data_IF_529596023668
#
_entry.id   IF_529596023668
#
_cell.length_a   1.000
_cell.length_b   1.000
_cell.length_c   1.000
_cell.angle_alpha   90.00
_cell.angle_beta   90.00
_cell.angle_gamma   90.00
#
_symmetry.space_group_name_H-M   'P 1'
#
loop_
_entity.id
_entity.type
_entity.pdbx_description
1 polymer ?
#
# COMPACT_ATOMS: atom_id res chain seq x y z
N UNK A 1 58.73 -7.91 -13.03
CA UNK A 1 58.84 -9.11 -12.27
C UNK A 1 57.80 -9.98 -12.17
N UNK A 2 57.62 -10.71 -13.09
CA UNK A 2 57.07 -12.05 -13.61
C UNK A 2 56.28 -13.21 -12.54
N UNK A 3 54.83 -13.43 -13.40
CA UNK A 3 54.77 -14.01 -15.01
C UNK A 3 55.37 -15.43 -13.89
N UNK A 4 54.32 -16.88 -13.98
CA UNK A 4 53.02 -17.41 -15.11
C UNK A 4 52.64 -18.39 -13.87
N UNK A 5 51.77 -19.19 -15.17
CA UNK A 5 50.30 -19.28 -15.60
C UNK A 5 50.04 -20.82 -15.94
N UNK A 6 48.76 -20.76 -16.20
CA UNK A 6 47.98 -22.37 -16.78
C UNK A 6 48.11 -23.54 -16.04
N UNK A 7 46.91 -24.43 -15.64
CA UNK A 7 46.20 -25.02 -16.87
C UNK A 7 45.31 -25.49 -15.74
N UNK A 8 44.04 -25.58 -16.03
CA UNK A 8 43.01 -26.40 -17.18
C UNK A 8 42.69 -28.15 -16.79
N UNK A 9 41.66 -28.52 -16.50
CA UNK A 9 40.38 -29.22 -16.68
C UNK A 9 40.88 -30.93 -17.87
N UNK A 10 40.83 -31.91 -17.70
CA UNK A 10 39.53 -32.25 -17.87
C UNK A 10 38.62 -33.45 -17.26
N UNK A 11 37.20 -33.35 -17.40
CA UNK A 11 36.42 -34.13 -17.73
C UNK A 11 36.27 -35.48 -17.08
N UNK A 12 35.27 -36.42 -16.78
CA UNK A 12 34.23 -37.51 -16.89
C UNK A 12 33.05 -37.56 -16.29
N UNK A 13 31.79 -38.15 -17.02
CA UNK A 13 30.37 -38.04 -17.14
C UNK A 13 29.66 -39.57 -16.30
N UNK A 14 28.82 -39.20 -16.03
CA UNK A 14 27.21 -40.38 -15.91
C UNK A 14 27.58 -41.47 -14.68
N UNK A 15 26.91 -41.58 -14.28
CA UNK A 15 25.49 -42.13 -14.85
C UNK A 15 24.51 -41.94 -13.30
N UNK A 16 23.32 -41.71 -12.68
CA UNK A 16 21.82 -42.27 -12.42
C UNK A 16 21.76 -42.85 -11.26
N UNK A 17 20.79 -42.90 -10.44
CA UNK A 17 19.34 -42.44 -10.66
C UNK A 17 18.58 -42.69 -9.00
N UNK A 18 17.36 -41.91 -9.23
CA UNK A 18 16.36 -42.42 -7.91
C UNK A 18 16.21 -41.38 -7.05
N UNK A 19 14.72 -41.09 -5.93
CA UNK A 19 13.44 -41.34 -6.15
C UNK A 19 12.88 -40.52 -6.01
N UNK A 20 12.18 -40.02 -7.13
CA UNK A 20 10.75 -39.59 -7.00
C UNK A 20 9.77 -40.12 -6.55
N UNK A 21 8.35 -39.30 -5.81
CA UNK A 21 7.45 -39.93 -5.25
C UNK A 21 6.25 -38.89 -5.62
N UNK A 22 5.16 -39.44 -6.38
CA UNK A 22 3.99 -38.66 -7.15
C UNK A 22 2.85 -38.06 -6.09
N UNK A 23 2.32 -37.09 -6.34
CA UNK A 23 0.50 -37.07 -6.47
C UNK A 23 -0.31 -36.50 -7.48
N UNK A 24 -0.70 -37.10 -8.37
CA UNK A 24 -0.87 -36.72 -9.57
C UNK A 24 -2.42 -36.55 -9.80
N UNK A 25 -3.22 -34.90 -10.69
CA UNK A 25 -4.20 -34.77 -10.56
C UNK A 25 -4.37 -34.34 -12.20
N UNK A 26 -5.82 -35.12 -12.66
CA UNK A 26 -6.06 -34.92 -14.24
C UNK A 26 -6.79 -33.72 -14.31
N UNK A 27 -6.11 -33.71 -15.78
CA UNK A 27 -7.57 -32.39 -16.49
C UNK A 27 -8.50 -33.05 -17.49
N UNK A 28 -9.58 -32.66 -17.86
CA UNK A 28 -10.32 -32.79 -18.70
C UNK A 28 -10.42 -31.85 -19.81
N UNK A 29 -10.57 -32.43 -20.42
CA UNK A 29 -10.74 -32.03 -21.86
C UNK A 29 -11.91 -30.54 -22.26
N UNK A 30 -11.08 -29.90 -23.26
CA UNK A 30 -11.55 -29.12 -23.95
C UNK A 30 -12.90 -29.85 -25.17
N UNK A 31 -13.86 -29.15 -25.35
CA UNK A 31 -14.84 -29.31 -26.22
C UNK A 31 -14.45 -28.19 -27.10
N UNK A 32 -14.44 -28.04 -28.22
CA UNK A 32 -14.14 -26.82 -29.41
C UNK A 32 -16.29 -27.46 -30.06
N UNK A 33 -16.41 -25.97 -29.91
CA UNK A 33 -18.25 -25.39 -30.29
C UNK A 33 -17.50 -24.86 -31.97
N UNK A 34 -18.33 -25.41 -33.22
CA UNK A 34 -17.93 -24.64 -34.23
C UNK A 34 -18.81 -24.00 -34.69
N UNK A 35 -18.21 -22.97 -35.35
CA UNK A 35 -19.25 -21.46 -35.60
C UNK A 35 -20.31 -22.14 -36.94
N UNK A 36 -21.26 -21.82 -37.19
CA UNK A 36 -21.98 -21.66 -37.99
C UNK A 36 -22.85 -20.66 -38.27
N UNK A 37 -22.47 -19.53 -38.87
CA UNK A 37 -23.19 -18.70 -39.67
C UNK A 37 -24.32 -18.49 -40.55
N UNK A 38 -26.06 -17.93 -39.97
CA UNK A 38 -26.82 -17.58 -40.45
C UNK A 38 -27.53 -16.07 -39.87
N UNK A 39 -27.05 -15.32 -40.71
CA UNK A 39 -27.96 -14.03 -40.66
C UNK A 39 -29.05 -13.67 -41.37
N UNK A 40 -30.16 -12.93 -40.77
CA UNK A 40 -31.22 -12.57 -41.61
C UNK A 40 -31.87 -11.14 -41.18
N UNK A 41 -32.23 -10.56 -42.29
CA UNK A 41 -32.01 -9.02 -42.47
C UNK A 41 -33.43 -8.76 -41.51
N UNK A 42 -33.79 -7.23 -41.42
CA UNK A 42 -34.88 -7.00 -40.79
C UNK A 42 -35.74 -6.87 -42.12
N UNK A 43 -37.42 -7.03 -41.97
CA UNK A 43 -38.70 -6.45 -42.16
C UNK A 43 -39.42 -5.96 -41.73
N UNK A 44 -40.32 -4.90 -41.62
CA UNK A 44 -41.69 -4.43 -41.50
C UNK A 44 -42.63 -5.16 -41.82
N UNK A 45 -43.43 -5.10 -40.88
CA UNK A 45 -45.32 -5.12 -41.17
C UNK A 45 -46.29 -5.23 -40.02
N UNK A 46 -47.18 -4.72 -40.53
CA UNK A 46 -48.38 -4.32 -39.16
C UNK A 46 -49.49 -5.49 -39.61
N UNK A 47 -50.39 -5.90 -38.68
CA UNK A 47 -51.69 -6.54 -38.95
C UNK A 47 -51.72 -7.01 -37.58
N UNK A 48 -53.42 -6.27 -37.38
CA UNK A 48 -54.41 -6.78 -36.30
C UNK A 48 -55.04 -7.77 -36.43
N UNK A 49 -55.44 -8.52 -35.23
CA UNK A 49 -56.15 -10.04 -35.43
C UNK A 49 -57.12 -10.55 -33.80
N UNK A 50 -58.07 -10.38 -33.72
CA UNK A 50 -58.41 -10.72 -31.96
C UNK A 50 -58.99 -12.18 -32.56
N UNK A 51 -59.50 -12.89 -31.58
CA UNK A 51 -59.64 -14.20 -31.04
C UNK A 51 -59.70 -15.01 -29.91
N UNK A 52 -60.90 -14.26 -29.15
CA UNK A 52 -61.43 -14.84 -28.00
C UNK A 52 -61.20 -16.66 -28.00
N UNK A 53 -61.00 -17.56 -26.24
CA UNK A 53 -61.88 -17.67 -25.31
C UNK A 53 -61.27 -19.26 -24.50
N UNK A 54 -60.84 -18.52 -23.40
CA UNK A 54 -61.47 -18.90 -21.66
C UNK A 54 -61.05 -20.50 -21.71
N UNK A 55 -60.10 -21.47 -21.19
CA UNK A 55 -60.64 -22.56 -19.85
C UNK A 55 -59.65 -22.42 -18.64
N UNK A 56 -60.88 -22.02 -17.33
CA UNK A 56 -60.89 -22.88 -15.94
C UNK A 56 -59.21 -22.60 -15.01
N UNK A 57 -59.35 -21.96 -14.44
CA UNK A 57 -58.52 -21.71 -12.91
C UNK A 57 -59.62 -21.79 -11.56
N UNK A 58 -58.57 -22.76 -11.17
CA UNK A 58 -59.43 -22.72 -9.42
C UNK A 58 -57.76 -23.03 -8.22
N UNK A 59 -58.02 -22.79 -7.16
CA UNK A 59 -57.35 -21.93 -6.77
C UNK A 59 -56.48 -22.56 -5.53
N UNK A 60 -55.28 -22.53 -5.31
CA UNK A 60 -54.37 -22.47 -3.98
C UNK A 60 -53.07 -21.74 -4.69
N UNK A 61 -52.04 -20.61 -3.98
CA UNK A 61 -52.79 -20.51 -2.55
C UNK A 61 -50.87 -19.53 -1.81
N UNK A 62 -51.00 -18.34 -1.92
CA UNK A 62 -50.18 -17.45 -1.62
C UNK A 62 -48.27 -18.20 -1.31
N UNK A 63 -47.47 -17.31 -2.40
CA UNK A 63 -46.28 -17.16 -2.11
C UNK A 63 -45.34 -16.03 -3.04
N UNK A 64 -46.12 -14.79 -3.48
CA UNK A 64 -45.33 -14.02 -4.27
C UNK A 64 -45.20 -12.35 -3.81
N UNK A 65 -44.49 -12.15 -3.08
CA UNK A 65 -44.37 -11.06 -1.50
C UNK A 65 -43.01 -10.82 -1.32
N UNK A 66 -41.99 -10.92 -2.32
CA UNK A 66 -40.36 -10.68 -1.58
C UNK A 66 -39.90 -9.86 -3.07
N UNK A 67 -39.88 -10.36 -4.58
CA UNK A 67 -38.98 -9.98 -5.20
C UNK A 67 -39.24 -8.28 -5.99
N UNK A 68 -40.77 -8.10 -5.83
CA UNK A 68 -41.43 -6.63 -6.34
C UNK A 68 -40.53 -5.60 -5.22
N UNK A 69 -40.58 -5.76 -4.65
CA UNK A 69 -39.94 -4.47 -3.66
C UNK A 69 -38.29 -3.98 -3.97
N UNK A 70 -37.60 -4.81 -4.13
CA UNK A 70 -36.13 -4.28 -4.22
C UNK A 70 -35.97 -3.75 -5.55
N UNK A 71 -36.61 -4.30 -6.49
CA UNK A 71 -36.67 -3.88 -8.07
C UNK A 71 -37.07 -1.99 -8.20
N UNK A 72 -38.54 -1.75 -7.19
CA UNK A 72 -38.94 -0.27 -7.20
C UNK A 72 -37.63 0.57 -6.73
N UNK A 73 -37.17 0.13 -5.41
CA UNK A 73 -36.28 0.74 -4.55
C UNK A 73 -35.14 1.58 -5.51
N UNK A 74 -34.49 0.18 -6.44
CA UNK A 74 -33.59 0.26 -6.97
C UNK A 74 -33.26 1.02 -8.61
N UNK A 75 -34.64 1.61 -9.06
CA UNK A 75 -34.88 2.03 -10.07
C UNK A 75 -34.86 3.49 -9.50
N UNK A 76 -36.17 4.00 -8.48
CA UNK A 76 -36.34 5.24 -7.86
C UNK A 76 -34.70 6.05 -7.54
N UNK A 77 -33.96 5.63 -7.40
CA UNK A 77 -32.79 6.10 -6.97
C UNK A 77 -31.64 6.77 -8.19
N UNK A 78 -31.86 6.45 -9.63
CA UNK A 78 -31.02 6.50 -10.35
C UNK A 78 -31.18 7.94 -11.12
N UNK A 79 -32.65 8.35 -10.84
CA UNK A 79 -32.88 9.74 -11.75
C UNK A 79 -32.57 10.79 -11.41
N UNK A 80 -31.89 11.06 -10.08
CA UNK A 80 -31.11 12.17 -10.10
C UNK A 80 -30.01 12.33 -10.42
N UNK A 81 -29.26 13.30 -11.40
CA UNK A 81 -28.20 13.25 -12.02
C UNK A 81 -27.42 14.27 -10.96
N UNK A 82 -27.99 15.14 -10.21
CA UNK A 82 -27.54 16.57 -8.75
C UNK A 82 -26.62 15.42 -8.00
N UNK A 83 -27.60 14.57 -7.36
CA UNK A 83 -27.38 13.86 -6.15
C UNK A 83 -26.13 12.93 -5.65
N UNK A 84 -25.21 12.48 -6.46
CA UNK A 84 -24.05 11.26 -6.37
C UNK A 84 -22.77 12.20 -7.07
N UNK A 85 -22.94 13.40 -7.25
CA UNK A 85 -21.80 13.98 -6.86
C UNK A 85 -20.59 13.90 -5.56
N UNK A 86 -20.75 13.20 -4.60
CA UNK A 86 -19.75 12.95 -3.52
C UNK A 86 -18.65 13.54 -4.34
N UNK A 87 -18.34 14.54 -4.44
CA UNK A 87 -16.88 15.53 -4.01
C UNK A 87 -16.36 14.99 -3.04
N UNK A 88 -15.24 14.39 -2.96
CA UNK A 88 -14.17 14.49 -2.24
C UNK A 88 -13.67 15.85 -1.86
N UNK A 89 -14.14 16.35 -0.55
CA UNK A 89 -14.16 17.57 0.06
C UNK A 89 -12.96 17.47 0.41
N UNK A 90 -12.00 17.94 0.39
CA UNK A 90 -10.76 18.37 0.97
C UNK A 90 -11.14 18.28 2.84
N UNK A 91 -9.98 17.67 3.38
CA UNK A 91 -9.70 18.12 4.73
C UNK A 91 -10.45 19.23 4.79
N UNK A 92 -11.30 19.75 6.08
CA UNK A 92 -12.07 20.95 6.35
C UNK A 92 -10.72 21.81 6.05
N UNK A 93 -11.23 22.84 5.82
CA UNK A 93 -9.94 24.42 5.53
C UNK A 93 -9.77 24.42 7.35
N UNK A 94 -8.75 24.68 7.65
CA UNK A 94 -8.40 24.82 9.19
C UNK A 94 -9.05 26.00 9.62
N UNK A 95 -10.39 26.19 10.34
CA UNK A 95 -10.97 27.40 11.15
C UNK A 95 -10.88 27.16 12.11
N UNK A 96 -10.65 28.28 12.37
CA UNK A 96 -10.25 28.42 14.27
C UNK A 96 -10.89 28.26 15.01
N UNK A 97 -10.09 26.70 15.22
CA UNK A 97 -11.03 25.84 16.03
C UNK A 97 -10.59 24.27 16.35
N UNK A 98 -9.97 24.10 14.76
CA UNK A 98 -9.31 22.56 13.92
C UNK A 98 -8.41 22.47 14.71
N UNK A 99 -7.10 23.76 15.00
CA UNK A 99 -5.96 23.35 16.08
C UNK A 99 -6.58 23.01 17.40
N UNK A 100 -6.88 21.70 17.27
CA UNK A 100 -7.02 21.01 18.40
C UNK A 100 -6.34 20.47 18.92
N UNK A 101 -6.38 20.96 20.07
CA UNK A 101 -4.86 20.21 20.39
C UNK A 101 -4.83 18.49 21.09
N UNK A 102 -3.51 18.17 20.82
CA UNK A 102 -3.54 15.88 21.53
C UNK A 102 -4.38 16.84 23.10
N UNK A 103 -5.43 15.88 22.92
CA UNK A 103 -6.66 15.86 24.18
C UNK A 103 -5.56 14.93 25.21
N UNK A 104 -6.24 14.69 25.84
CA UNK A 104 -5.90 13.80 27.35
C UNK A 104 -4.91 12.87 27.03
N UNK A 105 -4.69 12.21 25.83
CA UNK A 105 -3.60 11.13 25.24
C UNK A 105 -2.65 11.90 25.14
N UNK A 106 -1.70 12.21 26.35
CA UNK A 106 -0.16 12.36 26.30
C UNK A 106 0.35 11.04 25.34
N UNK A 107 1.43 11.38 24.26
CA UNK A 107 2.08 10.90 23.70
C UNK A 107 3.27 10.27 24.46
N UNK A 108 3.95 8.83 24.33
CA UNK A 108 4.61 8.52 25.25
C UNK A 108 6.11 8.87 25.78
N UNK A 109 6.44 9.37 26.61
CA UNK A 109 7.16 10.19 27.08
C UNK A 109 8.62 9.97 26.26
N UNK A 110 9.41 11.71 25.68
CA UNK A 110 10.33 11.37 25.21
C UNK A 110 11.78 10.91 25.57
N UNK A 111 12.01 9.16 25.70
CA UNK A 111 12.35 8.43 26.02
C UNK A 111 13.97 8.60 24.92
N UNK A 112 14.86 8.01 24.94
CA UNK A 112 16.05 7.82 24.10
C UNK A 112 15.19 6.35 23.22
N UNK A 113 14.88 6.94 21.82
CA UNK A 113 14.35 5.55 20.93
C UNK A 113 15.04 4.25 21.07
N UNK A 114 16.54 4.65 21.37
CA UNK A 114 17.49 3.12 20.99
C UNK A 114 17.20 2.82 22.87
N UNK A 115 16.94 3.06 23.80
CA UNK A 115 17.52 2.88 25.28
C UNK A 115 17.13 1.10 25.36
N UNK A 116 18.25 0.29 24.97
CA UNK A 116 18.22 -1.24 25.16
C UNK A 116 17.58 -1.58 26.18
N UNK A 117 17.01 -1.18 27.38
CA UNK A 117 16.65 -1.14 28.94
C UNK A 117 15.08 -1.87 28.77
N UNK A 118 14.76 -1.16 27.37
CA UNK A 118 12.98 -0.57 27.50
C UNK A 118 12.37 -2.02 26.68
N UNK A 119 11.26 -2.81 26.69
CA UNK A 119 11.21 -3.68 25.88
C UNK A 119 11.29 -3.39 24.45
N UNK A 120 11.44 -3.93 22.94
CA UNK A 120 11.10 -3.51 21.63
C UNK A 120 9.79 -2.94 21.47
N UNK A 121 8.43 -3.17 21.52
CA UNK A 121 7.14 -2.55 21.41
C UNK A 121 7.26 -1.41 21.98
N UNK A 122 8.47 -0.82 23.29
CA UNK A 122 8.37 0.36 23.77
C UNK A 122 9.38 1.41 23.22
N UNK A 123 9.96 0.93 22.38
CA UNK A 123 11.20 1.59 21.71
C UNK A 123 11.10 1.94 20.54
N UNK A 124 9.44 1.16 19.99
CA UNK A 124 9.19 1.16 18.80
C UNK A 124 7.84 2.17 18.76
N UNK A 125 7.46 1.99 19.82
CA UNK A 125 6.37 3.14 20.03
C UNK A 125 7.13 4.36 19.62
N UNK A 126 8.46 4.53 20.91
CA UNK A 126 8.91 5.88 21.01
C UNK A 126 9.15 6.25 19.38
N UNK A 127 10.01 5.23 18.27
CA UNK A 127 10.52 5.55 17.34
C UNK A 127 9.47 6.08 16.40
N UNK A 128 8.34 5.19 16.15
CA UNK A 128 7.16 6.10 15.09
C UNK A 128 6.40 7.33 15.11
N UNK A 129 6.22 7.51 16.53
CA UNK A 129 5.97 8.81 16.92
C UNK A 129 7.57 9.81 16.51
N UNK A 130 8.25 9.51 16.79
CA UNK A 130 9.85 10.46 16.36
C UNK A 130 9.84 10.78 15.14
N UNK A 131 9.90 9.68 14.24
CA UNK A 131 10.07 9.81 12.90
C UNK A 131 8.29 11.00 12.28
N UNK A 132 7.17 10.47 13.05
CA UNK A 132 5.97 11.57 12.47
C UNK A 132 6.40 12.59 12.49
N UNK A 133 6.96 12.92 13.75
CA UNK A 133 7.47 14.59 14.16
C UNK A 133 8.15 15.14 13.27
N UNK A 134 8.78 14.17 13.21
CA UNK A 134 10.01 14.58 12.23
C UNK A 134 9.88 15.17 10.87
N UNK A 135 9.26 13.78 10.35
CA UNK A 135 8.49 14.31 8.62
C UNK A 135 7.59 15.54 8.76
N UNK A 136 6.85 15.48 9.33
CA UNK A 136 5.86 16.58 9.82
C UNK A 136 6.54 17.80 9.81
N UNK A 137 7.75 18.03 10.65
CA UNK A 137 8.47 19.37 10.24
C UNK A 137 9.00 19.52 9.71
N UNK A 138 9.39 18.61 8.60
CA UNK A 138 10.47 18.65 7.56
C UNK A 138 9.31 18.80 6.48
N UNK A 139 8.21 18.21 6.10
CA UNK A 139 6.98 18.82 5.36
C UNK A 139 6.72 20.37 5.25
N UNK A 140 6.21 20.40 6.43
CA UNK A 140 5.63 22.02 6.64
C UNK A 140 7.15 22.62 6.79
N UNK A 141 8.60 22.49 7.08
CA UNK A 141 9.81 23.21 6.21
C UNK A 141 9.27 23.32 4.81
N UNK A 142 9.31 22.76 4.19
CA UNK A 142 9.51 22.47 2.63
C UNK A 142 8.13 23.14 1.73
N UNK A 143 6.88 23.74 3.15
CA UNK A 143 5.81 24.01 2.46
C UNK A 143 5.60 25.32 2.84
N UNK A 144 7.21 25.68 3.49
CA UNK A 144 7.31 27.31 4.42
C UNK A 144 6.58 28.00 5.12
N UNK A 145 6.72 29.16 5.64
CA UNK A 145 6.14 29.60 6.62
C UNK A 145 4.92 30.19 6.77
N UNK A 146 3.98 30.43 5.40
CA UNK A 146 2.88 30.75 5.27
C UNK A 146 1.98 29.56 4.46
N UNK A 147 2.44 28.26 4.50
CA UNK A 147 1.65 26.99 3.48
C UNK A 147 0.97 26.27 4.52
N UNK A 148 0.40 25.24 3.98
CA UNK A 148 -0.45 24.76 5.17
C UNK A 148 0.05 23.51 5.91
N UNK A 149 -0.04 23.45 6.97
CA UNK A 149 0.00 22.41 8.35
C UNK A 149 -0.68 21.43 8.26
N UNK A 150 -0.28 20.13 9.64
CA UNK A 150 -0.77 19.20 9.35
C UNK A 150 -1.87 19.11 10.46
N UNK A 151 -3.28 19.45 10.57
CA UNK A 151 -3.99 18.89 11.20
C UNK A 151 -3.37 17.05 12.18
N UNK A 152 -3.95 17.31 13.37
CA UNK A 152 -3.67 16.13 13.93
C UNK A 152 -4.52 15.51 14.75
N UNK A 153 -5.09 14.30 14.08
CA UNK A 153 -6.59 14.00 15.08
C UNK A 153 -5.52 13.16 15.62
N UNK A 154 -5.92 12.74 16.89
CA UNK A 154 -5.73 11.80 18.14
C UNK A 154 -6.89 10.63 18.64
N UNK A 155 -6.56 9.31 18.25
CA UNK A 155 -7.60 8.44 18.57
C UNK A 155 -7.32 7.28 19.23
N UNK A 156 -8.69 6.84 19.76
CA UNK A 156 -8.09 5.23 20.49
C UNK A 156 -9.41 4.69 20.14
N UNK A 157 -8.74 3.30 20.16
CA UNK A 157 -10.06 1.75 19.57
C UNK A 157 -11.01 1.65 21.14
N UNK A 158 -12.14 1.85 20.32
CA UNK A 158 -13.67 1.84 21.50
C UNK A 158 -13.07 0.91 23.23
N UNK A 159 -12.47 -0.46 22.17
CA UNK A 159 -12.18 -1.42 23.73
C UNK A 159 -10.78 -1.26 24.10
N UNK A 160 -10.40 0.04 24.34
CA UNK A 160 -9.09 0.47 24.94
C UNK A 160 -7.94 0.03 24.44
N UNK A 161 -7.62 -1.03 23.75
CA UNK A 161 -6.83 -1.84 22.62
C UNK A 161 -5.65 -0.75 22.45
N UNK A 162 -5.02 0.01 22.27
CA UNK A 162 -4.11 1.30 22.07
C UNK A 162 -5.02 2.52 20.91
N UNK A 163 -4.19 2.76 20.20
CA UNK A 163 -5.26 4.11 19.47
C UNK A 163 -3.70 4.49 18.34
N UNK A 164 -3.90 5.57 18.07
CA UNK A 164 -3.08 6.32 17.23
C UNK A 164 -3.19 7.92 17.24
N UNK A 165 -2.32 8.71 15.93
CA UNK A 165 -2.29 9.58 15.97
C UNK A 165 -2.49 9.79 14.00
N UNK A 166 -3.52 10.46 13.53
CA UNK A 166 -3.25 10.59 12.15
C UNK A 166 -2.97 12.47 11.82
N UNK A 167 -2.07 12.59 11.23
CA UNK A 167 -1.45 13.51 10.83
C UNK A 167 -2.17 13.82 9.44
N UNK A 168 -2.35 14.93 9.04
CA UNK A 168 -3.29 15.40 7.64
C UNK A 168 -2.48 16.68 7.34
N UNK A 169 -2.14 16.81 6.26
CA UNK A 169 -2.30 18.06 5.32
C UNK A 169 -2.92 18.07 3.84
N UNK A 170 -3.55 19.25 3.96
CA UNK A 170 -4.59 18.96 2.44
C UNK A 170 -4.49 20.42 1.79
N UNK A 171 -4.41 20.84 0.58
CA UNK A 171 -4.62 21.94 -0.15
C UNK A 171 -3.11 22.84 -0.12
N UNK A 172 -1.97 22.31 0.31
CA UNK A 172 -1.06 22.94 0.35
C UNK A 172 -0.58 23.43 -0.69
N UNK A 173 0.52 24.43 -1.12
CA UNK A 173 1.09 24.79 -2.19
C UNK A 173 1.97 23.80 -2.78
N UNK A 174 3.07 23.06 -1.95
CA UNK A 174 3.99 21.82 -2.15
C UNK A 174 2.91 20.56 -2.40
N UNK A 175 2.48 20.91 -1.02
CA UNK A 175 2.08 19.26 -0.92
C UNK A 175 0.37 19.25 -1.49
N UNK A 176 -0.23 18.53 -1.87
CA UNK A 176 -1.87 19.27 -2.46
C UNK A 176 -2.53 17.95 -1.36
N UNK A 177 -2.25 17.12 -1.06
CA UNK A 177 -2.28 15.71 0.35
C UNK A 177 -0.90 15.65 0.36
N UNK A 178 -1.05 14.87 2.16
CA UNK A 178 -0.27 14.08 2.66
C UNK A 178 -0.60 13.87 4.29
N UNK A 179 -0.21 12.62 3.97
CA UNK A 179 -1.13 11.73 5.47
C UNK A 179 0.47 11.88 6.20
N UNK A 180 0.89 11.44 7.85
CA UNK A 180 1.60 11.00 8.24
C UNK A 180 0.83 10.72 9.72
N UNK A 181 0.82 9.16 9.47
CA UNK A 181 -0.35 8.22 10.55
C UNK A 181 0.93 7.37 11.41
N UNK A 182 0.34 7.09 12.65
CA UNK A 182 1.06 6.73 13.63
C UNK A 182 -0.16 5.59 14.12
N UNK A 183 0.12 4.97 14.28
CA UNK A 183 -1.13 3.86 15.15
C UNK A 183 0.27 2.91 15.93
N UNK A 184 -0.20 2.56 17.30
CA UNK A 184 0.15 1.60 17.94
C UNK A 184 -1.03 0.98 18.83
N UNK A 185 -1.16 -0.21 18.90
CA UNK A 185 -2.58 -1.18 19.16
C UNK A 185 -1.83 -2.17 19.93
N UNK A 186 -2.80 -3.47 20.30
CA UNK A 186 -2.63 -4.06 21.32
C UNK A 186 -3.86 -5.18 20.91
N UNK A 187 -3.94 -6.25 21.63
CA UNK A 187 -5.51 -7.20 21.66
C UNK A 187 -4.93 -8.71 21.73
N UNK A 188 -6.22 -9.37 21.93
CA UNK A 188 -6.38 -10.76 21.53
C UNK A 188 -6.21 -10.65 20.14
N UNK A 189 -5.30 -11.88 19.66
CA UNK A 189 -5.11 -12.31 18.07
C UNK A 189 -6.55 -13.30 17.77
N UNK A 190 -6.93 -13.37 16.76
CA UNK A 190 -8.14 -13.93 16.19
C UNK A 190 -7.38 -15.49 16.03
N UNK A 191 -8.19 -16.38 16.01
CA UNK A 191 -8.50 -18.01 15.18
C UNK A 191 -8.12 -18.07 13.86
N UNK A 192 -8.32 -16.81 13.13
CA UNK A 192 -8.38 -16.61 11.99
C UNK A 192 -7.03 -16.02 11.23
N UNK A 193 -6.70 -15.33 12.13
CA UNK A 193 -5.34 -14.43 12.04
C UNK A 193 -4.11 -15.00 12.58
N UNK A 194 -4.54 -15.80 13.56
CA UNK A 194 -3.45 -16.63 13.68
C UNK A 194 -2.95 -17.81 12.92
N UNK A 195 -4.63 -18.45 12.29
CA UNK A 195 -3.94 -19.18 11.33
C UNK A 195 -3.63 -18.57 10.11
N UNK A 196 -3.84 -17.73 9.70
CA UNK A 196 -3.49 -16.91 8.36
C UNK A 196 -1.88 -16.41 8.49
N UNK A 197 -1.50 -15.84 9.66
CA UNK A 197 0.26 -16.45 10.17
C UNK A 197 0.97 -17.73 9.76
N UNK A 198 0.38 -18.97 10.63
CA UNK A 198 1.00 -19.98 10.86
C UNK A 198 1.05 -20.74 9.17
N UNK A 199 -0.10 -20.05 8.16
CA UNK A 199 0.22 -20.63 7.03
C UNK A 199 0.99 -19.77 5.83
N UNK A 200 1.85 -18.67 6.29
CA UNK A 200 2.68 -17.85 5.90
C UNK A 200 3.73 -18.89 6.74
N UNK A 201 4.42 -19.42 7.59
CA UNK A 201 5.38 -19.85 8.06
C UNK A 201 5.78 -19.36 9.75
N UNK A 202 4.65 -18.86 9.96
CA UNK A 202 4.74 -18.49 11.62
C UNK A 202 4.48 -19.63 12.99
N UNK A 203 5.18 -20.41 13.49
CA UNK A 203 4.66 -20.99 14.68
C UNK A 203 4.65 -20.18 15.75
N UNK A 204 3.64 -20.56 16.38
CA UNK A 204 3.55 -19.74 17.70
C UNK A 204 3.84 -20.73 18.86
N UNK A 205 4.66 -22.28 18.19
CA UNK A 205 4.67 -23.42 19.54
C UNK A 205 3.58 -23.95 20.21
N UNK A 206 3.34 -24.76 21.33
CA UNK A 206 2.49 -25.03 22.37
C UNK A 206 1.18 -24.19 22.53
N UNK A 207 1.12 -22.92 22.82
CA UNK A 207 0.50 -22.02 22.80
C UNK A 207 -1.18 -22.02 21.75
N UNK A 208 -2.05 -22.26 23.22
CA UNK A 208 -3.40 -22.25 22.09
C UNK A 208 -3.60 -20.99 21.59
N UNK A 209 -4.32 -21.15 20.76
CA UNK A 209 -4.68 -20.00 19.82
C UNK A 209 -5.69 -18.64 20.90
N UNK A 210 -6.51 -19.93 21.72
CA UNK A 210 -7.14 -18.93 22.63
C UNK A 210 -6.17 -18.87 24.11
N UNK A 211 -6.30 -17.09 23.63
CA UNK A 211 -5.22 -16.67 24.63
C UNK A 211 -3.89 -16.28 24.16
N UNK A 212 -3.52 -15.98 22.66
CA UNK A 212 -2.48 -15.48 22.38
C UNK A 212 -3.06 -13.68 22.18
N UNK A 213 -1.68 -12.87 22.29
CA UNK A 213 -1.43 -11.52 22.66
C UNK A 213 -1.10 -10.96 21.31
N UNK A 214 -1.67 -9.90 20.49
CA UNK A 214 -0.49 -9.25 19.78
C UNK A 214 -0.66 -8.06 19.91
N UNK A 215 0.95 -7.14 19.72
CA UNK A 215 0.89 -5.95 19.81
C UNK A 215 1.84 -5.60 18.27
N UNK A 216 0.99 -4.21 17.78
CA UNK A 216 1.69 -3.60 16.68
C UNK A 216 1.50 -2.41 16.83
N UNK A 217 3.08 -1.67 16.75
CA UNK A 217 3.55 -0.30 16.46
C UNK A 217 3.75 0.53 14.69
N UNK A 218 3.37 0.82 14.48
CA UNK A 218 3.75 1.57 12.79
C UNK A 218 3.11 2.89 12.41
N UNK A 219 4.67 3.71 11.70
CA UNK A 219 3.99 4.50 10.78
C UNK A 219 3.52 4.52 9.23
N UNK A 220 2.86 4.95 8.79
CA UNK A 220 2.68 4.32 7.29
C UNK A 220 2.37 6.39 6.84
N UNK A 221 2.96 6.40 5.67
CA UNK A 221 2.99 8.11 4.83
C UNK A 221 3.28 7.85 3.70
N UNK A 222 2.08 8.49 3.14
CA UNK A 222 1.99 8.95 1.82
C UNK A 222 1.54 10.22 1.33
N UNK A 223 2.12 10.87 0.83
CA UNK A 223 2.62 12.62 0.54
C UNK A 223 2.44 12.49 -1.22
N UNK A 224 1.46 13.19 -1.59
CA UNK A 224 1.19 13.80 -2.88
C UNK A 224 1.62 15.79 -3.57
N UNK A 225 2.84 15.22 -4.46
CA UNK A 225 3.22 16.91 -4.13
C UNK A 225 2.00 17.74 -5.14
N UNK A 226 1.67 19.19 -5.43
CA UNK A 226 1.05 19.85 -6.12
C UNK A 226 1.23 19.78 -8.05
N UNK A 227 2.80 19.90 -7.65
CA UNK A 227 3.80 19.92 -9.14
C UNK A 227 3.86 18.93 -9.36
N UNK A 228 3.02 18.47 -10.83
CA UNK A 228 3.47 17.19 -11.75
C UNK A 228 5.24 16.91 -11.61
N UNK A 229 5.66 17.32 -11.40
CA UNK A 229 7.30 17.26 -11.91
C UNK A 229 7.90 16.79 -10.53
N UNK A 230 6.96 17.29 -9.30
CA UNK A 230 7.80 16.37 -8.04
C UNK A 230 6.95 15.15 -7.54
N UNK A 231 7.68 13.85 -7.00
CA UNK A 231 6.71 12.48 -7.32
C UNK A 231 6.11 12.46 -6.17
N UNK A 232 4.98 11.58 -6.36
CA UNK A 232 4.26 10.70 -4.94
C UNK A 232 5.46 10.25 -4.31
N UNK A 233 5.57 10.25 -3.27
CA UNK A 233 6.26 9.35 -2.05
C UNK A 233 5.38 8.35 -0.87
N UNK A 234 5.77 7.29 -0.82
CA UNK A 234 5.52 6.39 0.09
C UNK A 234 6.44 5.73 1.15
N UNK A 235 6.00 5.86 2.54
CA UNK A 235 6.82 4.86 3.43
C UNK A 235 5.84 4.17 4.31
N UNK A 236 6.44 3.18 5.10
CA UNK A 236 5.83 2.31 6.23
C UNK A 236 6.73 2.02 6.67
N UNK A 237 7.22 2.11 8.44
CA UNK A 237 7.81 1.01 8.77
C UNK A 237 7.08 0.92 10.24
N UNK A 238 6.78 -0.62 10.41
CA UNK A 238 5.94 -1.09 11.46
C UNK A 238 6.55 -2.61 12.25
N UNK A 239 6.23 -3.05 13.39
CA UNK A 239 6.75 -3.93 13.89
C UNK A 239 5.34 -4.61 14.48
N UNK A 240 5.72 -5.74 15.12
CA UNK A 240 4.62 -6.99 15.30
C UNK A 240 5.30 -7.65 16.25
N UNK A 241 4.48 -8.05 17.37
CA UNK A 241 4.93 -8.99 18.05
C UNK A 241 3.45 -10.02 18.62
N UNK A 242 3.92 -11.24 18.73
CA UNK A 242 3.28 -12.32 19.22
C UNK A 242 3.27 -12.65 20.86
N UNK A 243 2.40 -12.37 21.77
CA UNK A 243 2.97 -13.26 23.22
C UNK A 243 1.92 -14.13 23.78
N UNK A 244 2.29 -14.89 24.49
CA UNK A 244 1.16 -15.44 25.74
C UNK A 244 0.62 -14.86 26.03
N UNK A 245 -0.48 -15.47 27.00
CA UNK A 245 -1.11 -14.75 28.30
C UNK A 245 -0.53 -14.45 29.75
N UNK A 246 0.98 -14.93 29.11
CA UNK A 246 1.96 -14.46 30.51
C UNK A 246 2.63 -13.29 29.76
N UNK A 247 2.69 -12.90 28.86
CA UNK A 247 3.31 -11.84 28.33
C UNK A 247 4.61 -11.95 27.73
N UNK A 248 5.12 -13.48 27.40
CA UNK A 248 6.18 -13.73 26.62
C UNK A 248 6.22 -13.98 25.34
N UNK A 249 6.70 -13.21 24.59
CA UNK A 249 6.86 -12.67 23.04
C UNK A 249 7.22 -13.98 22.53
N UNK A 250 6.76 -14.97 21.37
CA UNK A 250 6.52 -16.43 21.39
C UNK A 250 7.05 -15.73 19.55
N UNK A 251 7.05 -14.65 19.01
CA UNK A 251 7.50 -14.46 17.70
C UNK A 251 7.21 -13.16 17.64
N UNK A 252 8.01 -12.37 16.80
CA UNK A 252 8.43 -10.61 16.67
C UNK A 252 9.32 -10.37 15.34
N UNK A 253 8.71 -9.57 14.09
CA UNK A 253 9.05 -9.25 13.24
C UNK A 253 8.99 -7.60 13.02
N UNK A 254 10.04 -7.40 12.27
CA UNK A 254 9.53 -5.65 11.68
C UNK A 254 9.21 -6.31 9.97
N UNK A 255 8.59 -5.04 9.72
CA UNK A 255 8.13 -5.19 8.19
C UNK A 255 8.70 -3.28 7.72
N UNK A 256 8.23 -2.92 6.33
CA UNK A 256 8.39 -1.64 6.49
C UNK A 256 9.13 -1.41 4.99
N UNK A 257 9.14 0.17 4.55
CA UNK A 257 10.07 0.24 2.62
C UNK A 257 9.82 1.69 2.85
N UNK A 258 10.06 2.35 1.90
CA UNK A 258 9.88 3.72 1.39
C UNK A 258 9.97 3.25 -0.61
N UNK A 259 9.10 4.15 -0.92
CA UNK A 259 8.80 4.04 -2.54
C UNK A 259 9.08 5.39 -3.18
N UNK A 260 9.32 5.60 -4.64
CA UNK A 260 9.18 6.85 -5.20
C UNK A 260 7.94 6.53 -6.82
N UNK A 261 6.90 7.15 -6.51
CA UNK A 261 5.85 7.26 -7.77
C UNK A 261 5.81 8.84 -8.13
N UNK A 262 7.48 9.23 -9.51
CA UNK A 262 7.16 9.63 -10.37
C UNK A 262 6.04 9.81 -11.44
N UNK A 263 5.57 11.51 -11.62
CA UNK A 263 4.81 11.28 -13.08
C UNK A 263 5.36 11.50 -14.14
N UNK A 264 6.88 12.06 -14.02
CA UNK A 264 8.29 12.06 -15.19
C UNK A 264 9.05 11.67 -14.80
N UNK A 265 9.63 10.92 -15.37
CA UNK A 265 11.20 10.26 -15.00
C UNK A 265 12.41 11.50 -15.28
N UNK A 266 12.94 11.04 -14.16
CA UNK A 266 14.21 12.23 -13.68
C UNK A 266 15.19 11.14 -13.07
N UNK A 267 15.75 10.44 -13.84
CA UNK A 267 16.74 9.17 -13.90
C UNK A 267 17.93 10.19 -12.79
N UNK A 268 18.49 11.21 -12.58
CA UNK A 268 18.65 11.75 -11.25
C UNK A 268 18.51 11.59 -9.90
N UNK A 269 17.26 11.73 -10.03
CA UNK A 269 16.09 11.59 -8.84
C UNK A 269 16.00 10.33 -8.08
N UNK A 270 15.69 9.47 -8.86
CA UNK A 270 15.46 8.18 -9.12
C UNK A 270 16.92 7.38 -7.94
N UNK A 271 18.22 7.62 -8.61
CA UNK A 271 19.23 7.27 -8.39
C UNK A 271 19.68 8.22 -6.91
N UNK A 272 19.34 9.54 -6.36
CA UNK A 272 19.34 10.18 -5.39
C UNK A 272 18.67 9.23 -4.45
N UNK A 273 17.47 9.28 -4.31
CA UNK A 273 16.36 8.18 -3.65
C UNK A 273 16.64 7.06 -3.19
N UNK A 274 17.21 6.30 -4.64
CA UNK A 274 17.96 4.56 -4.40
C UNK A 274 19.22 4.90 -3.45
N UNK A 275 20.11 5.80 -4.01
CA UNK A 275 21.22 6.13 -3.25
C UNK A 275 21.04 6.30 -1.69
N UNK A 276 20.39 7.19 -1.45
CA UNK A 276 20.32 6.99 0.32
C UNK A 276 19.46 5.50 0.97
N UNK A 277 18.28 5.50 0.25
CA UNK A 277 18.29 3.83 0.64
C UNK A 277 18.79 2.84 0.64
N UNK A 278 19.78 2.82 -0.24
CA UNK A 278 21.32 1.38 -0.42
C UNK A 278 21.93 2.38 0.14
N UNK A 279 22.51 3.52 0.81
CA UNK A 279 23.68 3.85 2.07
C UNK A 279 22.87 3.41 3.03
N UNK A 280 21.37 3.37 3.47
CA UNK A 280 21.17 3.48 4.74
C UNK A 280 20.82 1.99 5.09
N UNK A 281 20.85 1.00 4.24
CA UNK A 281 20.92 -0.67 3.87
C UNK A 281 22.30 -1.05 4.44
N UNK A 282 23.44 -0.94 3.44
CA UNK A 282 24.47 -1.14 3.74
C UNK A 282 25.48 -1.23 4.96
N UNK A 283 24.53 -0.15 5.86
CA UNK A 283 25.13 -0.18 7.33
C UNK A 283 24.88 -1.20 8.01
N UNK A 284 24.15 -1.59 7.93
CA UNK A 284 23.63 -2.82 8.15
C UNK A 284 23.53 -4.39 7.72
N UNK A 285 23.41 -4.41 6.81
CA UNK A 285 23.77 -5.72 5.75
C UNK A 285 23.77 -5.34 4.62
N UNK A 286 24.88 -5.35 3.77
CA UNK A 286 24.51 -4.78 2.03
C UNK A 286 24.04 -6.03 1.42
N UNK A 287 23.49 -7.09 1.45
CA UNK A 287 22.61 -7.85 1.07
C UNK A 287 20.83 -7.70 1.13
N UNK A 288 20.28 -6.38 2.24
CA UNK A 288 19.53 -5.50 2.41
C UNK A 288 19.23 -5.02 1.16
N UNK A 289 19.73 -3.91 0.33
CA UNK A 289 19.60 -3.21 -0.17
C UNK A 289 19.16 -3.82 -1.40
N UNK A 290 19.74 -4.70 -2.55
CA UNK A 290 19.37 -5.74 -3.83
C UNK A 290 18.34 -6.50 -2.99
N UNK A 291 18.33 -7.26 -1.75
CA UNK A 291 17.31 -8.20 -1.37
C UNK A 291 15.90 -7.10 -1.18
N UNK A 292 15.84 -6.50 -1.14
CA UNK A 292 14.27 -5.33 -0.80
C UNK A 292 13.88 -4.09 -1.66
N UNK A 293 15.42 -3.92 -2.78
CA UNK A 293 14.58 -3.24 -4.32
C UNK A 293 14.13 -4.50 -4.95
N UNK A 294 14.39 -5.73 -5.13
CA UNK A 294 13.68 -6.87 -6.04
C UNK A 294 12.58 -7.10 -5.27
N UNK A 295 12.05 -7.00 -4.04
CA UNK A 295 10.80 -7.13 -3.70
C UNK A 295 9.55 -6.04 -3.75
N UNK A 296 10.22 -4.94 -3.67
CA UNK A 296 9.79 -3.65 -4.10
C UNK A 296 8.75 -3.69 -5.67
N UNK A 297 9.86 -3.66 -5.95
CA UNK A 297 9.44 -4.01 -7.92
C UNK A 297 8.53 -5.06 -8.41
N UNK A 298 8.72 -6.24 -7.28
CA UNK A 298 7.76 -7.16 -7.38
C UNK A 298 6.18 -6.79 -6.55
N UNK A 299 6.44 -6.00 -5.32
CA UNK A 299 5.42 -5.85 -4.42
C UNK A 299 4.51 -4.33 -5.30
N UNK A 300 4.90 -3.70 -5.69
CA UNK A 300 4.36 -2.54 -5.89
C UNK A 300 4.02 -2.55 -7.58
N UNK A 301 3.43 -3.84 -7.59
CA UNK A 301 3.00 -4.27 -9.48
C UNK A 301 1.58 -3.91 -9.82
N UNK A 302 1.45 -2.90 -10.79
CA UNK A 302 -0.59 -3.29 -11.41
C UNK A 302 -0.55 -4.48 -12.28
N UNK A 303 -0.75 -5.73 -11.63
CA UNK A 303 -1.33 -6.63 -12.33
C UNK A 303 -1.70 -6.28 -13.94
N UNK A 304 -2.85 -5.47 -13.29
CA UNK A 304 -3.91 -5.87 -14.60
C UNK A 304 -3.48 -4.42 -15.94
N UNK A 305 -1.88 -3.78 -15.43
CA UNK A 305 -1.66 -3.28 -16.21
C UNK A 305 -0.55 -3.69 -16.75
N UNK A 306 0.06 -4.49 -16.40
CA UNK A 306 1.73 -4.74 -16.65
C UNK A 306 2.86 -3.58 -16.24
N UNK A 307 2.55 -2.55 -15.04
CA UNK A 307 3.61 -1.65 -15.10
C UNK A 307 3.81 -1.96 -13.20
N UNK A 308 4.87 -1.25 -12.88
CA UNK A 308 5.18 -0.94 -11.90
C UNK A 308 4.10 0.37 -11.54
N UNK A 309 3.84 0.24 -9.89
CA UNK A 309 3.29 1.95 -9.48
C UNK A 309 4.47 3.08 -9.48
N UNK A 310 5.57 3.02 -9.64
CA UNK A 310 6.95 3.44 -9.75
C UNK A 310 7.77 3.53 -9.61
N UNK A 311 8.91 4.18 -9.66
CA UNK A 311 10.32 3.38 -9.64
C UNK A 311 10.83 2.28 -8.41
N UNK A 312 10.52 1.90 -7.84
CA UNK A 312 10.42 1.26 -6.79
C UNK A 312 10.85 1.98 -5.44
N UNK A 313 11.92 1.17 -4.66
CA UNK A 313 12.65 1.76 -3.63
C UNK A 313 13.37 0.58 -2.54
N UNK A 314 12.75 0.34 -1.56
CA UNK A 314 12.66 -1.05 -0.72
C UNK A 314 11.61 -1.29 -0.10
N UNK A 315 11.55 -2.30 -0.47
CA UNK A 315 10.18 -3.14 0.47
C UNK A 315 10.81 -4.37 1.34
N UNK A 316 10.25 -4.58 3.18
CA UNK A 316 10.44 -5.88 3.15
C UNK A 316 9.20 -6.27 4.48
N UNK A 317 8.82 -7.74 4.76
CA UNK A 317 8.24 -7.80 5.74
C UNK A 317 8.33 -9.15 6.31
N UNK A 318 8.03 -9.51 7.24
CA UNK A 318 8.47 -10.68 8.38
C UNK A 318 10.37 -10.80 8.40
N UNK A 319 10.69 -9.39 8.58
CA UNK A 319 12.16 -9.47 8.53
C UNK A 319 12.41 -9.54 10.04
N UNK A 320 13.06 -10.72 10.69
CA UNK A 320 13.16 -10.94 12.08
C UNK A 320 14.58 -10.83 12.87
N UNK A 321 14.55 -10.06 14.04
CA UNK A 321 15.53 -10.23 14.79
C UNK A 321 16.06 -11.47 15.17
N UNK A 322 17.50 -11.63 15.11
CA UNK A 322 18.21 -12.62 15.16
C UNK A 322 18.30 -13.14 16.44
N UNK A 323 18.25 -14.74 16.18
CA UNK A 323 17.54 -15.53 17.08
C UNK A 323 18.25 -15.39 18.58
N UNK A 324 17.90 -15.80 19.56
CA UNK A 324 18.47 -15.48 20.80
C UNK A 324 20.15 -16.17 20.82
N UNK A 325 21.13 -15.57 21.32
CA UNK A 325 22.52 -16.26 21.15
C UNK A 325 23.14 -16.47 20.08
N UNK A 326 22.43 -15.92 18.84
CA UNK A 326 22.85 -16.06 17.35
C UNK A 326 23.12 -14.41 17.28
N UNK A 327 22.82 -13.59 17.45
CA UNK A 327 23.62 -12.56 17.36
C UNK A 327 22.72 -11.34 18.14
N UNK A 328 22.45 -9.70 17.22
CA UNK A 328 22.52 -8.62 17.96
C UNK A 328 21.04 -8.63 18.08
N UNK A 329 20.01 -8.32 19.15
CA UNK A 329 18.48 -9.16 18.94
C UNK A 329 18.12 -7.52 18.29
N UNK A 330 19.17 -6.11 18.50
CA UNK A 330 18.59 -4.90 18.10
C UNK A 330 19.43 -4.78 16.63
N UNK A 331 19.78 -5.35 16.06
CA UNK A 331 20.34 -5.12 14.76
C UNK A 331 19.05 -4.64 13.40
N UNK A 332 17.72 -5.63 14.05
CA UNK A 332 16.67 -5.13 12.95
C UNK A 332 15.84 -3.97 13.56
N UNK A 333 16.31 -3.57 14.57
CA UNK A 333 15.93 -2.26 15.35
C UNK A 333 16.36 -1.08 14.66
N UNK A 334 17.79 -1.15 14.88
CA UNK A 334 18.93 0.51 14.59
C UNK A 334 18.56 0.17 12.67
N UNK A 335 18.47 -0.97 11.96
CA UNK A 335 17.95 -0.90 10.60
C UNK A 335 16.82 0.03 10.12
N UNK A 336 15.40 -0.40 11.19
CA UNK A 336 14.32 0.57 10.63
C UNK A 336 14.28 2.05 11.28
N UNK A 337 15.27 2.24 12.24
CA UNK A 337 15.41 3.91 12.50
C UNK A 337 16.26 4.16 11.79
N UNK A 338 17.33 3.71 11.31
CA UNK A 338 18.28 4.65 10.20
C UNK A 338 17.10 4.73 8.83
N UNK A 339 16.88 3.51 8.40
CA UNK A 339 16.06 3.59 6.79
C UNK A 339 14.83 4.74 7.22
N UNK A 340 14.27 4.87 8.47
CA UNK A 340 13.36 6.10 8.35
C UNK A 340 13.61 7.37 8.90
N UNK A 341 14.67 7.45 9.89
CA UNK A 341 15.26 8.88 9.63
C UNK A 341 16.18 9.00 8.54
N UNK A 342 16.22 8.64 7.53
CA UNK A 342 17.10 9.22 6.35
C UNK A 342 15.67 9.09 5.24
N UNK A 343 14.16 8.77 5.59
CA UNK A 343 13.28 9.44 4.53
C UNK A 343 13.18 10.59 3.49
N UNK A 344 13.47 12.14 5.11
CA UNK A 344 13.57 13.46 4.33
C UNK A 344 14.59 13.51 3.50
N UNK A 345 15.64 12.65 3.80
CA UNK A 345 16.93 13.14 2.60
C UNK A 345 16.95 12.35 1.48
N UNK A 346 16.49 11.50 1.45
CA UNK A 346 16.08 10.74 0.48
C UNK A 346 14.54 11.39 -0.92
N UNK A 347 14.27 12.22 0.06
CA UNK A 347 12.50 12.67 -0.69
C UNK A 347 12.88 14.13 -0.91
N UNK A 348 12.81 15.06 0.42
CA UNK A 348 12.85 16.36 -0.07
C UNK A 348 13.80 17.65 -0.87
N UNK A 349 15.00 16.90 -1.50
CA UNK A 349 15.97 17.26 -2.19
C UNK A 349 15.66 17.37 -3.89
N UNK A 350 14.83 16.27 -3.59
CA UNK A 350 14.05 15.60 -4.95
C UNK A 350 12.43 17.31 -4.98
N UNK A 351 11.90 16.65 -3.95
CA UNK A 351 10.52 18.18 -3.84
C UNK A 351 11.28 19.21 -4.31
N UNK A 352 12.61 19.73 -3.35
CA UNK A 352 12.70 21.33 -2.90
C UNK A 352 13.54 21.83 -4.71
N UNK A 353 14.08 20.92 -5.39
CA UNK A 353 14.43 20.96 -6.76
C UNK A 353 13.14 20.57 -7.70
N UNK A 354 11.95 20.34 -7.46
CA UNK A 354 11.27 19.93 -8.55
C UNK A 354 9.88 20.91 -8.20
N UNK A 355 9.25 21.35 -7.08
CA UNK A 355 8.24 22.28 -6.59
C UNK A 355 7.77 23.20 -6.95
N UNK A 356 9.13 24.16 -7.74
CA UNK A 356 8.82 25.27 -8.71
C UNK A 356 8.86 25.44 -9.98
N UNK A 357 8.52 24.34 -10.87
CA UNK A 357 9.45 24.00 -11.81
C UNK A 357 8.03 24.06 -12.79
N UNK A 358 7.89 25.11 -13.79
CA UNK A 358 6.86 25.30 -14.41
C UNK A 358 5.77 23.73 -15.33
N UNK A 359 4.78 24.06 -15.07
CA UNK A 359 4.14 23.03 -15.88
C UNK A 359 3.00 23.26 -16.94
N UNK A 360 2.42 22.59 -17.72
CA UNK A 360 1.32 22.72 -18.73
C UNK A 360 0.01 22.01 -18.12
N UNK A 361 -0.93 22.46 -18.37
CA UNK A 361 -2.15 21.45 -17.87
C UNK A 361 -2.56 20.39 -18.92
N UNK A 362 -1.74 19.96 -19.70
CA UNK A 362 -1.34 18.46 -20.56
C UNK A 362 -0.26 17.69 -19.24
N UNK A 363 0.60 18.27 -18.51
CA UNK A 363 1.50 17.91 -17.89
C UNK A 363 0.68 17.48 -16.52
N UNK A 364 -0.52 18.69 -15.49
CA UNK A 364 -1.13 18.34 -14.93
C UNK A 364 -2.19 17.15 -14.97
N UNK A 365 -2.68 16.96 -16.47
CA UNK A 365 -3.67 16.21 -16.87
C UNK A 365 -3.25 14.90 -16.68
N UNK A 366 -1.82 14.90 -16.70
CA UNK A 366 -0.68 13.54 -17.65
C UNK A 366 -0.50 13.52 -15.87
N UNK A 367 -0.55 13.66 -14.98
CA UNK A 367 -0.49 13.57 -13.24
C UNK A 367 -1.59 12.64 -12.68
N UNK A 368 -2.85 13.37 -13.17
CA UNK A 368 -4.01 12.90 -12.69
C UNK A 368 -4.58 11.22 -13.18
N UNK A 369 -3.80 11.26 -14.25
CA UNK A 369 -4.11 9.84 -15.00
C UNK A 369 -2.94 8.91 -14.42
N UNK A 370 -1.45 9.29 -13.82
CA UNK A 370 -0.90 8.35 -13.09
C UNK A 370 -1.07 8.11 -11.66
N UNK A 371 -1.86 8.90 -11.31
CA UNK A 371 -2.90 9.52 -10.04
C UNK A 371 -3.68 8.24 -9.96
N UNK A 372 -4.84 8.10 -11.01
CA UNK A 372 -5.62 6.86 -11.51
C UNK A 372 -4.76 5.59 -11.34
N UNK A 373 -3.73 5.28 -11.56
CA UNK A 373 -3.02 4.12 -11.31
C UNK A 373 -2.55 3.91 -9.78
N UNK A 374 -2.24 5.07 -9.00
CA UNK A 374 -1.56 5.20 -7.68
C UNK A 374 -3.16 4.35 -6.65
N UNK A 375 -4.01 5.01 -7.26
CA UNK A 375 -5.43 5.01 -6.64
C UNK A 375 -5.83 3.35 -6.86
N UNK A 376 -5.68 2.90 -8.59
CA UNK A 376 -5.99 1.07 -9.06
C UNK A 376 -4.91 0.61 -8.08
N UNK A 377 -3.85 0.41 -7.85
CA UNK A 377 -2.81 -0.06 -6.82
C UNK A 377 -3.48 -0.59 -5.59
N UNK A 378 -3.45 1.04 -4.61
CA UNK A 378 -3.96 0.87 -3.05
C UNK A 378 -5.36 0.02 -3.32
N UNK A 379 -6.27 0.00 -4.39
CA UNK A 379 -7.38 -0.34 -3.86
C UNK A 379 -7.69 -1.62 -4.62
N UNK A 380 -6.90 -2.36 -5.04
CA UNK A 380 -6.66 -3.40 -5.76
C UNK A 380 -5.69 -4.56 -5.59
N UNK A 381 -4.61 -4.04 -5.12
CA UNK A 381 -3.26 -4.93 -4.81
C UNK A 381 -2.73 -4.91 -3.36
N UNK A 382 -2.96 -3.40 -2.62
CA UNK A 382 -2.04 -3.06 -1.53
C UNK A 382 -2.34 -3.85 -0.10
N UNK A 383 -1.72 -5.08 0.07
CA UNK A 383 -3.03 -5.65 1.26
C UNK A 383 -2.91 -4.85 2.53
N UNK A 384 -2.43 -3.79 2.68
CA UNK A 384 -2.47 -2.89 3.92
C UNK A 384 -3.91 -2.29 3.68
N UNK A 385 -4.33 -1.58 3.00
CA UNK A 385 -5.30 -1.20 3.02
C UNK A 385 -6.55 -1.96 2.18
N UNK A 386 -6.57 -3.49 1.96
CA UNK A 386 -7.37 -3.86 1.98
C UNK A 386 -7.94 -4.50 3.07
N UNK A 387 -6.74 -5.13 3.65
CA UNK A 387 -7.03 -5.68 5.11
C UNK A 387 -7.73 -4.70 6.51
N UNK A 388 -7.40 -3.15 6.26
CA UNK A 388 -8.32 -2.21 7.01
C UNK A 388 -9.36 -1.96 6.81
N UNK A 389 -9.54 -2.27 4.92
CA UNK A 389 -11.21 -1.81 4.37
C UNK A 389 -12.16 -3.11 5.05
N UNK A 390 -11.41 -4.15 5.47
CA UNK A 390 -11.65 -5.58 5.68
C UNK A 390 -11.85 -5.89 7.20
N UNK A 391 -11.30 -5.01 8.10
CA UNK A 391 -11.55 -5.38 9.36
C UNK A 391 -12.14 -4.11 10.00
N UNK A 392 -13.44 -4.75 10.84
CA UNK A 392 -14.74 -4.39 11.63
C UNK A 392 -14.09 -2.86 12.60
N UNK A 393 -14.58 -2.03 12.59
CA UNK A 393 -14.45 -0.72 13.27
C UNK A 393 -12.82 -0.43 13.02
N UNK A 394 -11.92 -0.20 12.31
CA UNK A 394 -11.01 -0.03 12.18
C UNK A 394 -11.31 1.89 11.42
N UNK A 395 -10.36 2.41 11.28
CA UNK A 395 -10.40 4.00 11.02
C UNK A 395 -10.50 4.43 9.50
N UNK A 396 -11.93 3.99 8.77
CA UNK A 396 -11.48 4.25 7.59
C UNK A 396 -11.03 5.15 6.81
N UNK A 397 -11.07 6.41 7.38
CA UNK A 397 -10.27 7.82 7.10
C UNK A 397 -8.89 7.37 7.33
N UNK A 398 -7.87 6.67 7.87
CA UNK A 398 -7.08 6.81 8.06
C UNK A 398 -6.18 5.84 6.70
N UNK A 399 -7.32 5.02 6.82
CA UNK A 399 -6.69 4.02 5.67
C UNK A 399 -6.75 4.53 4.37
N UNK A 400 -7.94 5.46 3.35
CA UNK A 400 -8.17 6.46 2.52
C UNK A 400 -7.42 7.61 3.06
N UNK A 401 -6.37 7.90 3.42
CA UNK A 401 -5.71 8.90 3.22
C UNK A 401 -4.97 8.72 2.43
N UNK A 402 -4.35 7.65 1.99
CA UNK A 402 -3.32 7.05 0.96
C UNK A 402 -3.82 7.53 -0.40
N UNK A 403 -4.88 7.90 -0.22
CA UNK A 403 -5.73 8.42 -1.66
C UNK A 403 -5.24 9.81 -2.20
N UNK A 404 -5.03 10.33 -3.58
CA UNK A 404 -4.66 11.63 -3.46
C UNK A 404 -6.01 12.61 -3.62
N UNK A 405 -6.02 13.90 -3.42
CA UNK A 405 -6.91 14.71 -3.49
C UNK A 405 -7.35 14.46 -4.82
N UNK A 406 -6.60 14.39 -5.68
CA UNK A 406 -7.66 14.35 -7.43
C UNK A 406 -6.68 13.09 -8.00
N UNK A 407 -7.73 12.15 -9.01
CA UNK A 407 -7.17 11.16 -9.76
C UNK A 407 -7.76 11.49 -11.10
N UNK A 408 -7.74 11.04 -12.14
CA UNK A 408 -8.42 11.00 -13.32
C UNK A 408 -8.30 9.44 -14.11
N UNK A 409 -9.30 9.29 -14.47
CA UNK A 409 -9.30 8.04 -15.84
C UNK A 409 -9.84 8.63 -16.83
N UNK A 410 -9.02 7.69 -18.36
CA UNK A 410 -9.77 8.19 -19.52
C UNK A 410 -9.72 6.78 -20.27
N UNK A 411 -10.69 6.37 -21.39
CA UNK A 411 -11.12 5.58 -21.91
C UNK A 411 -9.59 5.20 -22.88
N UNK A 412 -9.32 4.27 -23.22
CA UNK A 412 -8.14 3.43 -24.02
C UNK A 412 -7.65 4.67 -24.09
N UNK A 413 -6.97 5.97 -23.14
CA UNK A 413 -5.47 6.51 -23.25
C UNK A 413 -4.36 5.94 -24.00
N UNK A 414 -3.27 6.40 -24.73
CA UNK A 414 -2.34 6.01 -24.78
C UNK A 414 -0.98 7.44 -24.97
N UNK A 415 -0.14 7.04 -24.38
CA UNK A 415 0.86 7.49 -24.71
C UNK A 415 2.03 7.74 -26.35
N UNK A 416 2.64 9.10 -26.15
CA UNK A 416 3.06 8.79 -27.72
C UNK A 416 4.37 8.35 -27.71
N UNK A 417 4.97 7.75 -28.76
CA UNK A 417 6.29 7.37 -28.99
C UNK A 417 7.39 8.51 -28.66
N UNK A 418 8.67 8.79 -28.13
CA UNK A 418 9.27 9.96 -27.86
C UNK A 418 8.94 10.87 -26.93
N UNK A 419 7.41 10.91 -26.25
CA UNK A 419 7.49 12.27 -25.12
C UNK A 419 7.76 11.58 -23.83
N UNK A 420 8.00 12.06 -22.59
CA UNK A 420 7.98 12.03 -21.48
C UNK A 420 7.11 11.24 -20.70
N UNK A 421 5.90 11.29 -21.25
CA UNK A 421 4.99 10.62 -20.31
C UNK A 421 5.16 8.87 -20.43
N UNK A 422 5.73 8.18 -22.35
CA UNK A 422 6.22 7.54 -22.69
C UNK A 422 7.45 6.93 -22.10
N UNK A 423 8.37 7.68 -21.55
CA UNK A 423 9.76 7.04 -21.32
C UNK A 423 9.43 6.77 -19.67
N UNK A 424 8.64 7.52 -18.75
CA UNK A 424 7.86 7.17 -17.88
C UNK A 424 7.46 5.11 -17.90
N UNK A 425 6.44 5.62 -18.51
CA UNK A 425 5.72 4.17 -18.80
C UNK A 425 6.64 2.88 -19.58
N UNK A 426 7.72 3.17 -20.32
CA UNK A 426 8.68 2.23 -20.30
C UNK A 426 9.47 1.45 -19.44
N UNK A 427 9.63 2.53 -18.11
CA UNK A 427 10.55 2.27 -17.11
C UNK A 427 9.99 1.70 -16.17
N UNK A 428 8.36 1.56 -15.62
CA UNK A 428 7.82 1.34 -14.77
C UNK A 428 6.96 -0.22 -15.74
N UNK A 429 7.20 -0.90 -16.80
CA UNK A 429 7.31 -1.52 -17.25
C UNK A 429 8.21 -2.62 -17.48
N UNK A 430 9.35 -2.06 -16.97
CA UNK A 430 10.87 -2.85 -17.36
C UNK A 430 11.46 -2.08 -15.72
N UNK A 431 11.35 -3.05 -14.68
CA UNK A 431 12.01 -2.16 -13.33
C UNK A 431 13.30 -2.04 -13.89
N UNK A 432 14.22 -1.11 -13.72
CA UNK A 432 15.41 -0.58 -13.51
C UNK A 432 16.61 -0.61 -12.89
N UNK A 433 17.72 -1.14 -12.17
CA UNK A 433 18.61 -1.11 -11.18
C UNK A 433 19.16 0.67 -11.72
N UNK A 434 19.14 1.42 -10.18
CA UNK A 434 19.35 3.05 -10.40
C UNK A 434 20.91 3.47 -9.78
N UNK A 435 21.18 2.35 -8.61
CA UNK A 435 22.59 2.36 -8.39
C UNK A 435 23.33 1.07 -7.86
#
# INVERSE_FOLDING_TARGET
MASIVKSALPLSASTLSYWASSSTVRALPRHAITSTSRGYRAGAGAGAGAGTARSKWTPMGAAVGVIAGVAVYQLATFSDPERNVIESKAAPPAEDGWTQALGDWKPPPRLHPDDPSLPARTRMANLVYSFQNHIISALEHAEGPNGARFYRDTWKRPNGEGGGVSAVLSEGKTFEKAGVLVSVIEGNLSKEAAMQMKSRGRDFGPAAVDGLRFFAAGLSSVIHPRNPHAPTAHLNYRYFEVSDKTGKVLSSWYGGGADLTPIYLYPEDATHFHSVLKSACDKHNPEYYPKFKKWADKYFWNTHREEGRGVGGIFFDDLDPPAPGTGDRDAVFRFVETCGSNFPAGYLPIVQKRKDTKFTEEEKRWQQLRRGRYVEFNLIHDRGTKFGLATPGARIESILVSMPLTARWEYMHKTKPGTRERQLEDALKNPQEWV
#
